data_IF_122856355959
#
_entry.id   IF_122856355959
#
_cell.length_a   1.000
_cell.length_b   1.000
_cell.length_c   1.000
_cell.angle_alpha   90.00
_cell.angle_beta   90.00
_cell.angle_gamma   90.00
#
_symmetry.space_group_name_H-M   'P 1'
#
loop_
_entity.id
_entity.type
_entity.pdbx_description
1 polymer ?
#
# COMPACT_ATOMS: atom_id res chain seq x y z
N UNK A 1 -6.96 -15.66 -17.67
CA UNK A 1 -7.72 -14.50 -18.16
C UNK A 1 -8.02 -13.17 -17.94
N UNK A 2 -8.17 -11.90 -18.23
CA UNK A 2 -8.70 -10.74 -17.15
C UNK A 2 -9.72 -10.07 -18.01
N UNK A 3 -10.65 -9.41 -17.07
CA UNK A 3 -11.73 -8.34 -17.58
C UNK A 3 -11.60 -7.13 -18.68
N UNK A 4 -11.83 -6.57 -19.20
CA UNK A 4 -11.92 -5.38 -19.68
C UNK A 4 -13.22 -4.66 -19.90
N UNK A 5 -13.22 -2.70 -19.73
CA UNK A 5 -14.05 -2.66 -19.54
C UNK A 5 -14.09 -1.43 -20.64
N UNK A 6 -15.18 -0.85 -20.94
CA UNK A 6 -14.92 0.61 -22.35
C UNK A 6 -16.39 1.72 -22.08
N UNK A 7 -16.27 2.83 -22.71
CA UNK A 7 -17.51 3.77 -22.46
C UNK A 7 -16.88 4.54 -24.05
N UNK A 8 -17.24 4.79 -24.92
CA UNK A 8 -17.06 5.57 -26.15
C UNK A 8 -15.47 5.30 -26.54
N UNK A 9 -14.77 6.20 -26.31
CA UNK A 9 -13.26 5.74 -26.63
C UNK A 9 -12.32 5.36 -25.52
N UNK A 10 -12.84 5.49 -24.46
CA UNK A 10 -12.29 5.28 -22.70
C UNK A 10 -12.61 3.65 -22.71
N UNK A 11 -10.87 3.10 -22.08
CA UNK A 11 -10.92 1.87 -22.32
C UNK A 11 -9.98 1.62 -20.62
N UNK A 12 -10.80 0.47 -20.13
CA UNK A 12 -9.51 -0.08 -18.51
C UNK A 12 -9.22 -1.06 -19.09
N UNK A 13 -8.37 -2.09 -18.44
CA UNK A 13 -8.08 -3.86 -18.50
C UNK A 13 -8.02 -3.47 -16.85
N UNK A 14 -8.38 -4.92 -16.08
CA UNK A 14 -8.81 -4.57 -14.54
C UNK A 14 -8.92 -6.08 -14.10
N UNK A 15 -8.75 -5.94 -13.03
CA UNK A 15 -8.92 -7.87 -12.13
C UNK A 15 -10.42 -7.91 -11.59
N UNK A 16 -10.90 -9.00 -11.43
CA UNK A 16 -11.87 -9.14 -11.12
C UNK A 16 -11.84 -10.41 -10.43
N UNK A 17 -12.79 -11.17 -9.14
CA UNK A 17 -12.40 -11.77 -8.60
C UNK A 17 -12.51 -13.25 -9.64
N UNK A 18 -13.49 -13.32 -10.24
CA UNK A 18 -12.98 -14.68 -11.53
C UNK A 18 -11.55 -14.57 -12.11
N UNK A 19 -11.01 -13.25 -12.53
CA UNK A 19 -9.74 -13.25 -13.17
C UNK A 19 -8.80 -13.81 -11.86
N UNK A 20 -9.28 -13.27 -10.42
CA UNK A 20 -7.95 -13.80 -9.22
C UNK A 20 -8.18 -15.08 -9.07
N UNK A 21 -9.19 -15.61 -8.58
CA UNK A 21 -9.39 -17.39 -8.72
C UNK A 21 -8.46 -17.35 -9.72
N UNK A 22 -8.89 -17.23 -11.39
CA UNK A 22 -7.61 -17.86 -11.78
C UNK A 22 -6.77 -17.81 -11.97
N UNK A 23 -5.86 -16.89 -11.73
CA UNK A 23 -4.15 -16.69 -11.52
C UNK A 23 -3.88 -17.22 -9.96
N UNK A 24 -4.88 -17.59 -9.01
CA UNK A 24 -4.62 -18.21 -8.10
C UNK A 24 -4.40 -20.26 -8.78
N UNK A 25 -5.54 -20.39 -9.43
CA UNK A 25 -5.23 -21.59 -9.68
C UNK A 25 -3.97 -21.93 -10.90
N UNK A 26 -3.67 -21.43 -12.01
CA UNK A 26 -3.27 -21.07 -12.57
C UNK A 26 -1.74 -20.93 -13.02
N UNK A 27 -1.44 -20.07 -11.66
CA UNK A 27 -0.32 -19.19 -11.93
C UNK A 27 -0.13 -19.74 -10.33
N UNK A 28 -0.70 -19.35 -9.49
CA UNK A 28 -0.23 -19.71 -7.76
C UNK A 28 0.20 -21.26 -7.87
N UNK A 29 -0.98 -22.01 -7.42
CA UNK A 29 -0.78 -23.35 -7.55
C UNK A 29 -0.32 -24.38 -8.64
N UNK A 30 -0.57 -24.10 -9.86
CA UNK A 30 0.23 -24.67 -11.00
C UNK A 30 1.64 -24.89 -11.24
N UNK A 31 2.18 -23.55 -10.62
CA UNK A 31 3.76 -23.01 -10.27
C UNK A 31 4.22 -23.27 -9.08
N UNK A 32 3.77 -23.87 -8.48
CA UNK A 32 4.04 -24.00 -6.90
C UNK A 32 4.80 -22.50 -6.27
N UNK A 33 3.93 -21.68 -6.34
CA UNK A 33 4.10 -20.35 -5.71
C UNK A 33 3.84 -19.87 -4.58
N UNK A 34 4.39 -19.56 -3.41
CA UNK A 34 4.60 -18.80 -1.96
C UNK A 34 3.16 -18.57 -1.75
N UNK A 35 2.27 -17.22 -2.82
CA UNK A 35 1.25 -17.04 -2.55
C UNK A 35 1.16 -15.57 -3.54
N UNK A 36 0.81 -14.62 -3.07
CA UNK A 36 -0.16 -13.42 -3.97
C UNK A 36 0.72 -12.33 -2.64
N UNK A 37 0.88 -10.73 -3.51
CA UNK A 37 1.01 -9.61 -3.43
C UNK A 37 -0.09 -9.10 -4.05
N UNK A 38 -0.28 -7.80 -2.88
CA UNK A 38 -1.51 -6.89 -3.19
C UNK A 38 -0.88 -5.72 -3.66
N UNK A 39 -0.84 -5.00 -4.48
CA UNK A 39 -1.03 -3.27 -4.75
C UNK A 39 -2.37 -2.98 -5.16
N UNK A 40 -2.66 -2.25 -4.42
CA UNK A 40 -2.77 -2.51 -3.05
C UNK A 40 -4.46 -2.30 -2.11
N UNK A 41 -4.27 -2.41 -1.04
CA UNK A 41 -5.10 -2.79 -0.08
C UNK A 41 -6.20 -1.74 -0.27
N UNK A 42 -5.70 -0.13 -0.15
CA UNK A 42 -6.87 0.79 -0.62
C UNK A 42 -7.57 1.17 -1.97
N UNK A 43 -6.77 0.44 -3.19
CA UNK A 43 -7.49 0.00 -3.94
C UNK A 43 -8.39 -0.77 -4.18
N UNK A 44 -8.84 -1.59 -3.27
CA UNK A 44 -10.33 -2.76 -3.37
C UNK A 44 -10.80 -1.68 -2.96
N UNK A 45 -12.25 -2.43 -2.87
CA UNK A 45 -13.69 -1.95 -2.28
C UNK A 45 -13.63 -2.38 -0.92
N UNK A 46 -12.80 -1.54 -0.38
CA UNK A 46 -12.70 -1.88 1.19
C UNK A 46 -13.89 -1.66 1.74
N UNK A 47 -14.82 -0.45 1.37
CA UNK A 47 -15.69 -0.48 2.16
C UNK A 47 -17.14 -1.34 2.28
N UNK A 48 -17.00 -1.84 0.77
CA UNK A 48 -17.79 -2.31 0.23
C UNK A 48 -19.69 -1.66 -0.23
N UNK A 49 -19.01 -0.81 -0.79
CA UNK A 49 -20.28 0.33 -1.10
C UNK A 49 -20.13 0.81 -2.38
N UNK A 50 -18.93 0.20 -3.28
CA UNK A 50 -18.53 0.52 -4.79
C UNK A 50 -18.85 -0.46 -5.79
N UNK A 51 -18.99 -1.61 -5.64
CA UNK A 51 -18.98 -2.63 -6.61
C UNK A 51 -20.41 -3.55 -5.82
N UNK A 52 -21.08 -3.54 -4.59
CA UNK A 52 -21.86 -4.70 -3.77
C UNK A 52 -21.31 -5.71 -3.86
N UNK A 53 -20.10 -5.92 -3.83
CA UNK A 53 -19.29 -7.25 -3.70
C UNK A 53 -18.94 -7.24 -2.06
N UNK A 54 -19.39 -6.72 -1.49
CA UNK A 54 -18.97 -6.76 0.08
C UNK A 54 -17.21 -6.03 -0.15
N UNK A 55 -16.94 -5.87 1.56
CA UNK A 55 -15.30 -5.44 1.87
C UNK A 55 -14.45 -6.24 1.53
N UNK A 56 -13.49 -5.39 0.81
CA UNK A 56 -12.29 -6.45 -0.11
C UNK A 56 -12.98 -7.62 -1.07
N UNK A 57 -13.57 -6.97 -1.74
CA UNK A 57 -14.03 -8.55 -2.84
C UNK A 57 -12.82 -9.12 -3.21
N UNK A 58 -11.85 -8.42 -3.41
CA UNK A 58 -10.56 -8.78 -4.61
C UNK A 58 -9.93 -9.66 -3.79
N UNK A 59 -9.41 -9.10 -2.43
CA UNK A 59 -8.85 -9.44 -1.40
C UNK A 59 -9.01 -11.23 -1.01
N UNK A 60 -10.82 -11.20 -0.98
CA UNK A 60 -11.44 -12.28 0.05
C UNK A 60 -11.31 -13.06 -1.30
N UNK A 61 -11.32 -12.67 -2.37
CA UNK A 61 -11.57 -13.52 -3.41
C UNK A 61 -10.39 -14.62 -3.47
N UNK A 62 -8.94 -14.24 -3.52
CA UNK A 62 -7.67 -14.47 -3.52
C UNK A 62 -7.62 -15.43 -2.02
N UNK A 63 -7.99 -14.84 -1.14
CA UNK A 63 -7.71 -15.52 0.40
C UNK A 63 -8.75 -16.44 0.23
N UNK A 64 -9.51 -16.91 0.13
CA UNK A 64 -10.66 -18.03 -0.64
C UNK A 64 -10.30 -19.28 -1.36
N UNK A 65 -9.27 -18.59 -1.98
CA UNK A 65 -9.17 -19.17 -3.60
C UNK A 65 -7.54 -20.29 -2.83
N UNK A 66 -6.40 -19.44 -2.06
CA UNK A 66 -5.30 -19.62 -1.66
C UNK A 66 -6.04 -20.94 -0.29
N UNK A 67 -7.07 -20.66 0.33
CA UNK A 67 -7.47 -21.57 1.56
C UNK A 67 -6.88 -22.85 1.56
N UNK A 68 -6.26 -23.30 2.44
CA UNK A 68 -5.72 -23.95 2.71
C UNK A 68 -4.00 -24.90 2.22
N UNK A 69 -4.01 -24.10 1.08
CA UNK A 69 -3.03 -24.37 -0.01
C UNK A 69 -1.30 -24.13 0.67
N UNK A 70 -0.74 -25.34 0.45
CA UNK A 70 0.98 -25.42 0.83
C UNK A 70 1.69 -25.83 0.05
N UNK A 71 2.32 -24.60 -0.64
CA UNK A 71 3.31 -24.86 -1.92
C UNK A 71 4.03 -25.85 -1.49
N UNK A 72 4.48 -26.30 -2.50
CA UNK A 72 5.51 -27.77 -2.88
C UNK A 72 6.60 -27.41 -1.72
N UNK A 73 7.69 -28.44 -1.47
CA UNK A 73 8.73 -27.91 -0.89
C UNK A 73 9.49 -27.65 -1.54
N UNK A 74 9.83 -26.25 -1.46
CA UNK A 74 11.46 -26.03 -2.01
C UNK A 74 12.00 -26.89 -1.07
N UNK A 75 13.08 -27.92 -2.49
CA UNK A 75 13.88 -28.88 -1.62
C UNK A 75 15.39 -28.26 -1.01
N UNK A 76 15.22 -26.57 -0.89
CA UNK A 76 16.08 -26.25 0.01
C UNK A 76 15.60 -26.10 1.55
N UNK A 77 16.17 -26.41 2.10
CA UNK A 77 16.19 -25.99 3.63
C UNK A 77 15.50 -24.86 3.95
N UNK A 78 14.58 -24.68 5.42
CA UNK A 78 14.08 -23.53 5.54
C UNK A 78 14.83 -22.48 6.06
N UNK A 79 14.79 -21.45 4.86
CA UNK A 79 15.44 -19.65 5.24
C UNK A 79 16.08 -19.92 6.83
N UNK A 80 16.79 -19.91 7.61
CA UNK A 80 17.16 -19.47 8.77
C UNK A 80 15.93 -18.10 9.29
N UNK A 81 15.02 -18.32 10.45
CA UNK A 81 13.99 -17.72 10.83
C UNK A 81 14.56 -16.39 11.14
N UNK A 82 13.71 -15.39 10.45
CA UNK A 82 14.20 -13.88 10.09
C UNK A 82 15.26 -13.83 11.57
N UNK A 83 16.26 -13.49 11.59
CA UNK A 83 17.17 -13.11 12.58
C UNK A 83 16.42 -12.23 12.64
N UNK A 84 15.66 -11.19 13.49
CA UNK A 84 15.82 -9.92 13.59
C UNK A 84 17.43 -10.00 14.50
N UNK A 85 18.00 -9.11 14.35
CA UNK A 85 19.21 -9.39 14.71
C UNK A 85 18.72 -8.38 15.74
N UNK A 86 18.66 -8.33 16.98
CA UNK A 86 18.49 -6.80 18.35
C UNK A 86 20.22 -6.47 17.91
N UNK A 87 19.91 -4.99 18.06
CA UNK A 87 21.18 -4.39 17.74
C UNK A 87 21.97 -5.21 18.50
N UNK A 88 23.33 -5.71 17.97
CA UNK A 88 24.70 -5.95 18.00
C UNK A 88 25.21 -4.72 19.09
N UNK A 89 25.42 -5.26 20.15
CA UNK A 89 26.59 -4.51 20.77
C UNK A 89 27.81 -4.43 20.19
N UNK A 90 28.17 -4.03 19.23
CA UNK A 90 29.33 -3.94 18.41
C UNK A 90 29.46 -1.98 18.69
N UNK A 91 30.52 -1.28 18.57
CA UNK A 91 30.33 0.09 18.87
C UNK A 91 29.58 0.23 18.14
N UNK A 92 28.33 1.06 18.66
CA UNK A 92 27.22 1.61 18.45
C UNK A 92 27.14 2.01 16.85
N UNK A 93 26.30 2.35 16.14
CA UNK A 93 26.11 2.38 14.36
C UNK A 93 26.94 3.75 14.54
N UNK A 94 28.05 3.21 13.89
CA UNK A 94 28.70 4.03 13.60
C UNK A 94 28.47 5.20 12.38
N UNK A 95 27.65 5.98 12.48
CA UNK A 95 26.70 6.93 12.27
C UNK A 95 27.66 7.55 11.06
N UNK A 96 28.05 6.95 9.86
CA UNK A 96 27.98 7.68 8.52
C UNK A 96 27.47 8.94 8.95
N UNK A 97 28.06 10.15 9.50
CA UNK A 97 27.04 10.92 9.60
C UNK A 97 26.82 11.68 7.89
N UNK A 98 25.54 11.42 7.62
CA UNK A 98 25.18 12.63 6.50
C UNK A 98 25.70 13.84 7.06
N UNK A 99 26.73 14.60 6.21
CA UNK A 99 27.05 15.70 6.68
C UNK A 99 26.11 16.53 7.19
N UNK A 100 26.22 17.22 8.28
CA UNK A 100 25.19 17.42 9.56
C UNK A 100 23.66 18.02 8.82
N UNK A 101 22.71 17.30 8.46
CA UNK A 101 21.66 18.12 8.03
C UNK A 101 21.60 19.44 8.60
N UNK A 102 21.81 20.65 8.37
CA UNK A 102 21.34 21.72 9.36
C UNK A 102 20.11 21.67 10.42
N UNK A 103 20.24 21.90 11.17
CA UNK A 103 18.93 21.92 12.76
C UNK A 103 17.74 22.57 11.81
N UNK A 104 17.14 20.93 11.01
CA UNK A 104 16.05 22.24 10.39
C UNK A 104 15.02 21.86 11.91
N UNK A 105 14.85 23.38 12.43
CA UNK A 105 13.89 23.98 13.02
C UNK A 105 13.03 23.24 13.00
N UNK A 106 12.39 21.98 13.76
CA UNK A 106 11.22 21.64 13.97
C UNK A 106 10.01 22.91 13.91
N UNK A 107 9.10 23.05 12.37
CA UNK A 107 8.42 24.73 12.13
C UNK A 107 7.37 23.92 12.98
N UNK A 108 7.24 25.24 13.68
CA UNK A 108 6.27 25.30 14.71
C UNK A 108 4.90 24.93 13.71
N UNK A 109 3.88 24.23 14.58
CA UNK A 109 2.81 23.56 13.98
C UNK A 109 2.51 24.73 13.44
N UNK A 110 1.73 24.83 11.36
CA UNK A 110 1.57 25.81 10.64
C UNK A 110 0.05 26.34 11.31
N UNK A 111 -0.10 26.92 12.13
CA UNK A 111 -1.14 27.45 12.69
C UNK A 111 -2.12 28.15 12.04
N UNK A 112 -2.82 27.68 11.18
CA UNK A 112 -3.93 28.48 10.04
C UNK A 112 -4.12 27.19 9.21
N UNK A 113 -5.24 28.27 8.15
CA UNK A 113 -5.91 26.74 7.61
C UNK A 113 -5.15 26.07 6.28
N UNK A 114 -4.78 24.73 7.03
CA UNK A 114 -4.29 24.37 6.12
C UNK A 114 -5.69 23.72 4.73
N UNK A 115 -4.53 23.36 3.39
CA UNK A 115 -5.95 22.82 2.51
C UNK A 115 -4.35 21.82 1.26
N UNK A 116 -5.00 21.31 0.57
CA UNK A 116 -4.14 20.65 -0.44
C UNK A 116 -3.67 21.27 -1.67
N UNK A 117 -2.78 20.98 -2.51
CA UNK A 117 -2.09 21.85 -3.25
C UNK A 117 -1.52 20.72 -4.22
N UNK A 118 -1.49 21.10 -5.74
CA UNK A 118 -0.81 20.44 -6.34
C UNK A 118 -1.94 19.76 -6.96
N UNK A 119 -2.24 18.40 -7.59
CA UNK A 119 -3.04 17.75 -8.25
C UNK A 119 -3.99 17.57 -7.63
N UNK A 120 -4.17 17.69 -6.23
CA UNK A 120 -4.77 17.62 -5.03
C UNK A 120 -6.04 19.32 -5.26
N UNK A 121 -5.61 20.28 -5.17
CA UNK A 121 -5.73 21.33 -5.21
C UNK A 121 -7.69 21.44 -5.68
N UNK A 122 -8.24 21.80 -4.65
CA UNK A 122 -9.80 21.52 -4.81
C UNK A 122 -10.14 20.16 -4.39
N UNK A 123 -9.89 19.38 -3.79
CA UNK A 123 -10.24 18.13 -3.22
C UNK A 123 -10.76 18.37 -1.78
N UNK A 124 -11.74 18.50 -1.69
CA UNK A 124 -12.19 18.77 -0.09
C UNK A 124 -11.71 17.73 0.78
N UNK A 125 -11.51 16.14 0.18
CA UNK A 125 -11.19 15.35 0.80
C UNK A 125 -9.78 15.59 1.35
N UNK A 126 -9.02 16.05 0.48
CA UNK A 126 -7.37 16.38 0.74
C UNK A 126 -7.35 17.55 1.74
N UNK A 127 -7.77 18.07 1.24
CA UNK A 127 -8.13 19.53 2.04
C UNK A 127 -8.43 19.37 3.58
N UNK A 128 -9.65 18.31 4.24
CA UNK A 128 -9.60 17.44 5.42
C UNK A 128 -8.50 16.86 5.68
N UNK A 129 -7.71 15.88 5.08
CA UNK A 129 -6.97 15.63 5.52
C UNK A 129 -5.36 16.48 5.86
N UNK A 130 -5.46 17.65 5.03
CA UNK A 130 -4.62 18.46 5.39
C UNK A 130 -4.57 18.83 6.35
N UNK A 131 -6.10 19.68 7.08
CA UNK A 131 -6.06 20.10 8.21
C UNK A 131 -5.78 19.15 9.67
N UNK A 132 -5.97 17.66 8.82
CA UNK A 132 -5.59 17.04 10.22
C UNK A 132 -4.52 16.64 10.56
N UNK A 133 -3.26 16.11 9.12
CA UNK A 133 -1.99 15.81 9.17
C UNK A 133 -1.11 17.02 9.67
N UNK A 134 -1.42 18.19 9.24
CA UNK A 134 -0.46 19.31 9.85
C UNK A 134 -0.32 19.64 10.93
N UNK A 135 -1.88 19.53 11.43
CA UNK A 135 -2.18 19.61 13.13
C UNK A 135 -1.32 18.58 13.91
N UNK A 136 -0.86 17.45 13.64
CA UNK A 136 -0.15 16.38 13.63
C UNK A 136 1.32 16.30 13.59
N UNK A 137 1.72 17.45 12.86
CA UNK A 137 3.51 17.93 12.45
C UNK A 137 3.42 17.03 11.33
N UNK A 138 2.36 16.78 10.57
CA UNK A 138 3.01 16.00 8.97
C UNK A 138 2.39 16.53 8.24
N UNK A 139 3.52 17.60 7.82
CA UNK A 139 2.79 18.23 6.26
C UNK A 139 3.84 18.81 5.33
N UNK A 140 2.90 17.66 4.09
CA UNK A 140 4.00 17.09 2.92
C UNK A 140 3.96 18.90 2.23
N UNK A 141 4.93 19.56 2.20
CA UNK A 141 4.12 20.28 1.12
C UNK A 141 4.17 20.64 -0.47
N UNK A 142 4.55 19.05 -0.65
CA UNK A 142 3.50 18.38 -1.80
C UNK A 142 2.58 17.92 -1.54
N UNK A 143 1.75 18.11 -1.09
CA UNK A 143 0.24 18.18 -0.90
C UNK A 143 -0.19 19.08 0.23
N UNK A 144 0.43 19.25 0.83
CA UNK A 144 -0.71 20.30 1.72
C UNK A 144 0.67 21.88 2.11
N UNK A 145 -0.64 23.05 2.13
CA UNK A 145 0.24 24.36 2.01
C UNK A 145 -0.77 24.99 3.31
N UNK A 146 -0.12 25.43 4.41
CA UNK A 146 -0.99 26.08 5.50
C UNK A 146 -0.56 27.64 5.16
N UNK A 147 -1.38 28.60 5.26
CA UNK A 147 -0.93 29.76 5.79
C UNK A 147 -0.85 30.74 7.16
#
# INVERSE_FOLDING_TARGET
MAPYGYKGTDWVGYDNMKSLQYKVDTVIKAKGLMGAMFWALDLDDFSGRQCGQGKYPLMNAVKKSLGGYTPPPTGLPPPPPPTTQGPTDGPGPVTTMMPPVPPTTRPKPPSGKCRATGVWTGNAGMDAWCVANCAAGNCPSSHCTCD
#
